data_IF_022613628053
#
_entry.id   IF_022613628053
#
_cell.length_a   1.000
_cell.length_b   1.000
_cell.length_c   1.000
_cell.angle_alpha   90.00
_cell.angle_beta   90.00
_cell.angle_gamma   90.00
#
_symmetry.space_group_name_H-M   'P 1'
#
loop_
_entity.id
_entity.type
_entity.pdbx_description
1 polymer ?
#
# COMPACT_ATOMS: atom_id res chain seq x y z
N UNK A 1 -8.81 -1.69 3.11
CA UNK A 1 -9.61 -2.64 3.35
C UNK A 1 -10.36 -2.56 4.47
N UNK A 2 -10.40 -1.94 5.83
CA UNK A 2 -11.10 -1.26 6.64
C UNK A 2 -12.88 -1.37 6.27
N UNK A 3 -12.83 -0.92 4.64
CA UNK A 3 -14.49 -0.35 4.33
C UNK A 3 -14.38 -1.23 3.17
N UNK A 4 -15.61 -0.99 2.79
CA UNK A 4 -16.39 -1.70 1.60
C UNK A 4 -15.79 -0.70 0.31
N UNK A 5 -14.67 -0.10 0.31
CA UNK A 5 -13.88 0.24 -0.52
C UNK A 5 -12.74 0.31 -1.28
N UNK A 6 -12.87 -0.78 -2.00
CA UNK A 6 -11.67 -1.79 -2.19
C UNK A 6 -11.91 -2.87 -3.05
N UNK A 7 -11.41 -3.24 -3.97
CA UNK A 7 -11.96 -4.12 -5.28
C UNK A 7 -12.64 -5.84 -4.51
N UNK A 8 -12.59 -6.16 -3.61
CA UNK A 8 -13.46 -7.11 -2.97
C UNK A 8 -15.19 -6.51 -2.71
N UNK A 9 -14.88 -5.48 -2.26
CA UNK A 9 -16.81 -4.75 -2.02
C UNK A 9 -17.20 -5.15 -0.59
N UNK A 10 -16.20 -5.50 0.52
CA UNK A 10 -16.12 -5.81 1.91
C UNK A 10 -15.06 -5.45 2.69
N UNK A 11 -15.60 -4.86 3.98
CA UNK A 11 -14.73 -5.04 4.65
C UNK A 11 -14.14 -6.49 5.15
N UNK A 12 -12.58 -6.05 5.02
CA UNK A 12 -12.05 -7.46 5.05
C UNK A 12 -11.22 -7.99 6.40
N UNK A 13 -11.22 -6.57 7.93
CA UNK A 13 -9.98 -6.49 8.50
C UNK A 13 -11.50 -6.20 9.83
N UNK A 14 -12.68 -6.24 9.65
CA UNK A 14 -13.48 -6.24 10.70
C UNK A 14 -13.76 -4.77 11.90
N UNK A 15 -13.36 -5.01 13.03
CA UNK A 15 -12.94 -4.15 13.68
C UNK A 15 -11.56 -3.29 14.03
N UNK A 16 -10.67 -3.44 12.70
CA UNK A 16 -9.26 -3.11 12.27
C UNK A 16 -9.36 -1.40 12.02
N UNK A 17 -9.43 -0.81 12.79
CA UNK A 17 -9.17 0.47 11.99
C UNK A 17 -8.47 0.95 11.86
N UNK A 18 -7.32 1.02 12.57
CA UNK A 18 -5.78 1.44 12.44
C UNK A 18 -5.19 0.73 11.18
N UNK A 19 -4.21 1.98 10.41
CA UNK A 19 -2.78 0.99 9.74
C UNK A 19 -2.05 0.68 10.20
N UNK A 20 -1.34 -0.53 10.66
CA UNK A 20 -0.26 -1.08 11.30
C UNK A 20 0.93 -1.56 10.41
N UNK A 21 2.24 -0.62 11.20
CA UNK A 21 3.25 -1.22 9.99
C UNK A 21 4.34 -1.47 10.65
N UNK A 22 5.56 -2.16 10.90
CA UNK A 22 6.64 -2.68 11.19
C UNK A 22 7.26 -1.36 11.68
N UNK A 23 7.56 -0.99 13.38
CA UNK A 23 8.02 -0.17 13.70
C UNK A 23 9.22 0.85 13.45
N UNK A 24 9.95 0.32 12.39
CA UNK A 24 11.32 0.62 11.64
C UNK A 24 10.46 1.42 10.40
N UNK A 25 9.64 0.61 9.70
CA UNK A 25 8.78 0.83 8.60
C UNK A 25 7.86 1.89 9.02
N UNK A 26 7.39 2.47 9.71
CA UNK A 26 6.54 3.22 9.83
C UNK A 26 7.89 4.87 10.75
N UNK A 27 8.59 4.79 11.28
CA UNK A 27 9.27 5.96 11.11
C UNK A 27 10.20 6.45 9.89
N UNK A 28 10.03 5.28 8.91
CA UNK A 28 10.33 5.52 7.56
C UNK A 28 9.32 6.39 6.71
N UNK A 29 8.16 6.01 6.96
CA UNK A 29 6.89 6.60 6.89
C UNK A 29 6.77 7.65 6.93
N UNK A 30 6.52 8.20 8.52
CA UNK A 30 7.03 9.48 8.95
C UNK A 30 7.90 10.71 8.08
N UNK A 31 8.95 9.76 7.28
CA UNK A 31 10.07 10.38 6.93
C UNK A 31 9.42 11.67 5.41
N UNK A 32 8.55 10.36 4.80
CA UNK A 32 8.33 10.70 3.35
C UNK A 32 7.18 11.88 3.70
N UNK A 33 6.49 11.80 4.53
CA UNK A 33 5.21 12.93 5.35
C UNK A 33 5.84 13.99 5.16
N UNK A 34 6.90 14.47 6.76
CA UNK A 34 7.45 15.02 6.29
C UNK A 34 8.38 15.72 5.05
N UNK A 35 9.04 15.05 4.00
CA UNK A 35 9.21 15.58 3.17
C UNK A 35 8.26 15.80 2.18
N UNK A 36 6.76 15.38 1.93
CA UNK A 36 5.74 15.47 1.66
C UNK A 36 5.73 16.89 1.97
N UNK A 37 5.27 17.27 2.37
CA UNK A 37 4.87 18.53 3.69
C UNK A 37 5.75 19.96 3.62
N UNK A 38 6.90 19.25 3.39
CA UNK A 38 8.18 20.13 2.42
C UNK A 38 7.79 21.26 1.37
N UNK A 39 7.18 20.13 0.74
CA UNK A 39 7.06 20.36 -1.24
C UNK A 39 5.67 21.28 -1.68
N UNK A 40 4.71 20.40 -0.35
CA UNK A 40 3.54 21.18 -0.32
C UNK A 40 2.90 20.88 0.88
N UNK A 41 2.31 21.82 1.32
CA UNK A 41 2.26 21.94 3.21
C UNK A 41 0.51 21.55 3.04
N UNK A 42 0.13 21.68 1.75
CA UNK A 42 -1.84 21.43 1.46
C UNK A 42 -1.91 20.00 1.32
N UNK A 43 -0.79 19.24 1.45
CA UNK A 43 -0.84 17.52 1.21
C UNK A 43 -0.26 16.85 2.39
N UNK A 44 -1.19 15.88 2.10
CA UNK A 44 -0.95 14.19 3.29
C UNK A 44 -0.86 13.32 2.51
N UNK A 45 0.02 12.20 3.07
CA UNK A 45 -0.27 10.76 3.10
C UNK A 45 -1.66 10.20 3.46
N UNK A 46 -2.18 9.73 2.12
CA UNK A 46 -3.56 9.01 2.93
C UNK A 46 -3.38 7.51 2.32
N UNK A 47 -3.49 6.32 3.45
CA UNK A 47 -3.14 5.00 3.50
C UNK A 47 -4.24 4.19 3.25
N UNK A 48 -4.01 3.50 1.96
CA UNK A 48 -5.28 2.51 1.68
C UNK A 48 -4.89 0.92 2.55
N UNK A 49 -3.73 0.36 2.39
CA UNK A 49 -3.46 -0.57 3.20
C UNK A 49 -2.04 -0.66 3.98
N UNK A 50 -1.71 -1.11 4.77
CA UNK A 50 -0.60 -1.75 5.46
C UNK A 50 -0.40 -2.91 6.03
N UNK A 51 -0.10 -3.17 7.07
CA UNK A 51 -0.03 -5.02 7.33
C UNK A 51 -0.99 -5.64 7.16
N UNK A 52 -1.13 -6.57 5.96
CA UNK A 52 -1.98 -7.24 5.83
C UNK A 52 -1.92 -8.70 6.58
N UNK A 53 -2.75 -9.35 7.50
CA UNK A 53 -2.46 -10.50 8.36
C UNK A 53 -2.58 -11.66 7.09
N UNK A 54 -1.97 -12.73 7.00
CA UNK A 54 -1.85 -13.73 6.06
C UNK A 54 -3.27 -14.16 6.22
N UNK A 55 -4.25 -14.85 6.95
CA UNK A 55 -5.42 -14.96 7.24
C UNK A 55 -6.51 -14.57 6.44
N UNK A 56 -6.18 -12.47 6.37
CA UNK A 56 -6.79 -11.76 5.96
C UNK A 56 -6.94 -12.27 4.34
N UNK A 57 -5.63 -12.56 4.09
CA UNK A 57 -5.12 -12.68 2.21
C UNK A 57 -5.55 -13.85 1.59
N UNK A 58 -5.85 -14.69 2.53
CA UNK A 58 -5.96 -16.27 2.92
C UNK A 58 -7.77 -16.06 1.95
N UNK A 59 -8.63 -15.25 3.26
CA UNK A 59 -9.80 -15.18 2.80
C UNK A 59 -10.24 -14.31 1.71
N UNK A 60 -9.36 -13.12 0.91
CA UNK A 60 -9.71 -12.37 -0.11
C UNK A 60 -9.08 -13.25 -0.84
N UNK A 61 -8.53 -14.61 -0.80
CA UNK A 61 -8.09 -15.29 -2.42
C UNK A 61 -9.33 -16.34 -2.59
N UNK A 62 -10.08 -16.85 -1.55
CA UNK A 62 -11.32 -17.89 -1.57
C UNK A 62 -12.21 -16.86 -1.86
N UNK A 63 -12.31 -15.83 -1.85
CA UNK A 63 -13.22 -15.28 -2.24
C UNK A 63 -13.26 -14.93 -3.45
N UNK A 64 -12.33 -14.90 -4.29
CA UNK A 64 -12.00 -14.87 -6.15
C UNK A 64 -12.65 -16.17 -6.57
N UNK A 65 -13.29 -16.19 -7.21
CA UNK A 65 -13.89 -17.34 -7.80
C UNK A 65 -13.63 -17.20 -9.34
N UNK A 66 -12.22 -17.91 -9.67
CA UNK A 66 -11.16 -18.01 -10.76
C UNK A 66 -10.22 -18.85 -10.54
N UNK A 67 -9.60 -18.70 -11.70
CA UNK A 67 -8.30 -19.87 -11.74
C UNK A 67 -7.24 -18.88 -10.90
N UNK A 68 -6.40 -20.27 -10.53
CA UNK A 68 -5.44 -19.91 -9.67
C UNK A 68 -4.27 -18.94 -10.74
N UNK A 69 -3.99 -18.87 -11.87
CA UNK A 69 -3.44 -17.68 -12.66
C UNK A 69 -4.18 -16.56 -12.63
N UNK A 70 -5.12 -16.38 -12.66
CA UNK A 70 -6.56 -15.14 -13.00
C UNK A 70 -5.83 -14.56 -11.23
N UNK A 71 -6.06 -15.19 -10.00
CA UNK A 71 -6.23 -14.76 -8.67
C UNK A 71 -4.74 -14.19 -8.28
N UNK A 72 -3.81 -14.38 -8.77
CA UNK A 72 -2.49 -14.28 -8.77
C UNK A 72 -2.59 -12.74 -9.29
N UNK A 73 -3.15 -12.19 -10.07
CA UNK A 73 -3.33 -10.57 -10.93
C UNK A 73 -3.88 -9.27 -9.85
N UNK A 74 -4.67 -10.22 -8.52
CA UNK A 74 -5.30 -9.30 -8.02
C UNK A 74 -4.91 -9.58 -6.49
N UNK A 75 -4.51 -10.55 -6.16
CA UNK A 75 -4.40 -11.28 -4.70
C UNK A 75 -3.11 -12.02 -4.87
N UNK A 76 -1.63 -11.65 -4.07
CA UNK A 76 -0.15 -12.52 -4.14
C UNK A 76 -0.78 -13.78 -3.07
N UNK A 77 -0.49 -15.11 -3.56
CA UNK A 77 -0.40 -16.16 -3.10
C UNK A 77 -0.48 -16.20 -2.14
N UNK A 78 -1.38 -16.30 -1.03
CA UNK A 78 -1.04 -16.60 0.74
C UNK A 78 0.11 -17.69 1.17
N UNK A 79 0.15 -18.49 0.60
CA UNK A 79 1.22 -19.36 0.86
C UNK A 79 2.51 -19.31 0.60
N UNK A 80 2.70 -18.45 -0.24
CA UNK A 80 3.82 -17.44 -0.83
C UNK A 80 3.82 -16.13 -0.14
N UNK A 81 3.30 -15.48 0.73
CA UNK A 81 2.74 -14.94 1.25
C UNK A 81 3.03 -13.02 0.77
N UNK A 82 2.77 -11.51 1.29
CA UNK A 82 3.28 -10.28 0.53
C UNK A 82 4.06 -10.09 1.37
N UNK A 83 4.31 -8.96 1.00
CA UNK A 83 5.65 -7.66 1.69
C UNK A 83 4.39 -6.93 3.19
N UNK A 84 2.82 -7.30 2.59
CA UNK A 84 1.99 -6.70 3.28
C UNK A 84 1.78 -7.85 4.84
N UNK A 85 1.85 -9.11 4.35
CA UNK A 85 2.13 -10.20 5.87
C UNK A 85 3.25 -9.84 6.59
N UNK A 86 3.87 -9.20 6.69
CA UNK A 86 5.21 -8.63 6.93
C UNK A 86 4.94 -7.30 7.88
N UNK A 87 4.12 -6.73 7.42
CA UNK A 87 4.09 -4.98 7.84
C UNK A 87 5.46 -4.36 7.06
N UNK A 88 5.66 -4.46 5.89
CA UNK A 88 6.67 -4.22 5.24
C UNK A 88 6.44 -4.10 4.08
N UNK A 89 4.98 -3.67 3.54
CA UNK A 89 4.47 -2.93 2.56
C UNK A 89 3.47 -1.85 2.81
N UNK A 90 3.25 -0.67 2.32
CA UNK A 90 2.25 0.25 2.25
C UNK A 90 1.68 0.51 0.62
N UNK A 91 0.38 0.29 0.50
CA UNK A 91 -0.62 0.92 -0.19
C UNK A 91 -1.34 2.45 0.32
N UNK A 92 -0.88 3.73 -0.50
CA UNK A 92 -0.64 4.62 -0.06
C UNK A 92 -0.94 5.76 -1.47
N UNK A 93 -1.64 7.11 -1.38
CA UNK A 93 -1.77 8.16 -2.29
C UNK A 93 -1.57 9.40 -1.53
N UNK A 94 -1.74 10.96 -2.26
CA UNK A 94 -1.43 11.87 -1.75
C UNK A 94 -3.21 12.56 -1.66
N UNK A 95 -3.47 13.09 -0.60
CA UNK A 95 -4.45 13.85 -0.41
C UNK A 95 -4.25 15.12 0.37
N UNK A 96 -5.51 16.00 -0.10
CA UNK A 96 -5.63 17.42 0.10
C UNK A 96 -5.92 17.33 1.90
N UNK A 97 -5.25 18.07 2.85
CA UNK A 97 -5.30 18.14 3.73
C UNK A 97 -6.34 18.89 4.30
N UNK A 98 -7.59 19.54 3.71
CA UNK A 98 -8.15 20.59 4.02
C UNK A 98 -9.29 19.92 3.80
N UNK A 99 -9.36 19.04 2.70
CA UNK A 99 -11.00 18.54 1.99
C UNK A 99 -10.66 17.16 2.14
N UNK A 100 -9.87 16.47 2.38
CA UNK A 100 -9.69 15.44 3.05
C UNK A 100 -9.76 13.97 1.53
N UNK A 101 -9.98 14.94 0.50
CA UNK A 101 -9.89 13.91 -1.33
C UNK A 101 -8.49 13.94 -1.60
N UNK A 102 -8.75 12.87 -2.21
CA UNK A 102 -7.30 12.14 -2.61
C UNK A 102 -7.20 12.69 -4.04
N UNK A 103 -5.87 12.82 -4.51
CA UNK A 103 -5.49 13.42 -5.67
C UNK A 103 -5.73 12.47 -6.86
N UNK A 104 -6.16 12.78 -7.98
CA UNK A 104 -6.24 12.43 -9.07
C UNK A 104 -5.29 11.76 -9.75
N UNK A 105 -5.27 10.28 -9.83
CA UNK A 105 -3.96 9.20 -10.28
C UNK A 105 -4.19 8.83 -11.27
N UNK A 106 -5.69 9.22 -12.30
CA UNK A 106 -5.86 8.48 -13.36
C UNK A 106 -6.22 7.18 -13.37
N UNK A 107 -6.06 6.29 -12.20
CA UNK A 107 -6.50 5.02 -12.36
C UNK A 107 -7.34 4.93 -10.50
N UNK A 108 -8.17 4.27 -10.53
CA UNK A 108 -8.72 4.06 -9.12
C UNK A 108 -7.47 3.56 -8.55
N UNK A 109 -7.63 2.97 -6.58
CA UNK A 109 -7.30 2.60 -5.86
C UNK A 109 -7.28 0.82 -6.34
N UNK A 110 -6.53 0.00 -6.23
CA UNK A 110 -7.26 -1.95 -6.70
C UNK A 110 -7.44 -1.46 -8.09
N UNK A 111 -7.27 -0.96 -9.25
CA UNK A 111 -7.99 -0.88 -10.34
C UNK A 111 -6.87 -1.78 -11.01
N UNK A 112 -7.18 -2.85 -11.83
CA UNK A 112 -6.21 -4.04 -12.39
C UNK A 112 -5.81 -3.51 -13.72
N UNK A 113 -4.76 -3.37 -14.17
CA UNK A 113 -4.93 -3.20 -15.90
C UNK A 113 -3.91 -2.33 -15.85
N UNK A 114 -3.21 -1.63 -17.04
CA UNK A 114 -1.97 -0.97 -17.21
C UNK A 114 -2.20 0.39 -17.52
N UNK A 115 -3.17 0.96 -17.07
CA UNK A 115 -3.43 2.37 -16.76
C UNK A 115 -3.36 2.79 -15.17
N UNK A 116 -2.84 1.23 -14.44
CA UNK A 116 -2.11 1.36 -13.00
C UNK A 116 -0.40 1.09 -13.00
N UNK A 117 -0.37 0.75 -14.23
CA UNK A 117 1.27 0.29 -14.04
C UNK A 117 2.42 1.71 -14.06
N UNK A 118 2.98 1.99 -13.30
CA UNK A 118 4.18 2.94 -13.39
C UNK A 118 4.60 3.15 -14.74
N UNK A 119 5.29 1.78 -14.85
CA UNK A 119 6.31 1.82 -16.24
C UNK A 119 5.50 1.84 -17.54
N UNK A 120 4.28 2.18 -17.34
CA UNK A 120 3.38 2.68 -18.49
C UNK A 120 3.27 3.78 -18.58
N UNK A 121 3.09 4.68 -17.60
CA UNK A 121 2.89 6.24 -17.50
C UNK A 121 3.43 6.86 -19.15
N UNK A 122 4.48 6.55 -19.48
CA UNK A 122 4.60 7.30 -20.70
C UNK A 122 3.94 6.81 -21.89
N UNK A 123 3.47 5.62 -22.19
CA UNK A 123 2.75 5.35 -23.24
C UNK A 123 0.96 5.97 -22.88
N UNK A 124 0.91 5.82 -21.36
CA UNK A 124 -0.15 6.55 -21.02
C UNK A 124 -0.94 7.81 -21.46
N UNK A 125 0.01 8.65 -21.36
CA UNK A 125 0.19 10.20 -21.22
C UNK A 125 0.25 10.35 -22.60
N UNK A 126 1.04 9.55 -24.20
CA UNK A 126 1.53 9.82 -25.21
C UNK A 126 -0.14 9.19 -25.88
N UNK A 127 -1.06 8.45 -25.61
CA UNK A 127 -2.56 8.41 -25.84
C UNK A 127 -3.51 8.81 -25.08
N UNK A 128 -3.36 10.06 -25.00
CA UNK A 128 -3.79 10.78 -23.73
C UNK A 128 -5.53 10.02 -22.57
N UNK A 129 -4.58 8.95 -22.19
CA UNK A 129 -5.12 8.16 -21.37
C UNK A 129 -4.74 8.10 -20.08
N UNK A 130 -3.85 9.33 -19.58
CA UNK A 130 -3.58 9.82 -18.38
C UNK A 130 -3.45 11.19 -18.48
N UNK A 131 -3.32 12.37 -17.61
CA UNK A 131 -3.11 13.93 -18.14
C UNK A 131 -1.76 13.64 -17.30
N UNK A 132 -1.14 15.33 -17.64
CA UNK A 132 0.12 15.44 -17.47
C UNK A 132 0.13 15.71 -15.41
N UNK A 133 -1.24 15.81 -15.10
CA UNK A 133 -1.59 16.54 -13.67
C UNK A 133 -1.09 14.93 -12.66
N UNK A 134 -2.33 13.69 -13.50
CA UNK A 134 -2.15 12.39 -12.94
C UNK A 134 -0.46 11.92 -13.02
N UNK A 135 -0.36 11.99 -14.12
CA UNK A 135 1.56 11.49 -13.80
C UNK A 135 2.19 12.35 -13.00
N UNK A 136 1.98 13.55 -12.86
CA UNK A 136 2.94 14.35 -11.41
C UNK A 136 2.58 14.09 -10.65
N UNK A 137 1.00 14.41 -10.17
CA UNK A 137 0.92 13.50 -8.62
C UNK A 137 1.45 11.70 -8.37
N UNK A 138 1.62 11.16 -9.24
CA UNK A 138 2.01 9.65 -9.15
C UNK A 138 3.40 9.70 -8.91
N UNK A 139 4.17 11.05 -9.68
CA UNK A 139 5.55 11.25 -9.40
C UNK A 139 6.32 11.89 -8.17
N UNK A 140 4.94 12.16 -7.45
CA UNK A 140 5.04 13.48 -6.35
C UNK A 140 5.17 12.42 -5.68
N UNK A 141 4.16 11.60 -5.37
CA UNK A 141 4.07 10.12 -4.87
C UNK A 141 5.35 9.49 -4.22
N UNK A 142 6.06 9.00 -5.60
CA UNK A 142 7.06 8.07 -5.75
C UNK A 142 8.17 9.11 -5.24
N UNK A 143 8.26 9.98 -5.24
CA UNK A 143 9.66 10.90 -4.40
C UNK A 143 9.16 10.87 -3.00
N UNK A 144 8.06 11.56 -2.72
CA UNK A 144 7.92 11.36 -0.95
C UNK A 144 7.90 10.21 -0.32
N UNK A 145 7.91 8.88 -0.99
CA UNK A 145 7.63 7.78 -0.73
C UNK A 145 9.42 7.05 -0.64
N UNK A 146 9.97 7.68 -1.69
CA UNK A 146 11.92 7.58 -1.60
C UNK A 146 12.38 8.42 -0.72
N UNK A 147 12.24 9.18 -0.04
CA UNK A 147 12.42 10.11 0.98
C UNK A 147 13.10 8.85 2.08
N UNK A 148 11.72 8.40 1.96
CA UNK A 148 11.71 7.23 3.41
C UNK A 148 12.42 5.76 3.12
N UNK A 149 13.09 5.76 1.47
CA UNK A 149 13.34 4.44 1.43
C UNK A 149 12.66 3.34 0.48
N UNK A 150 11.41 3.93 0.66
CA UNK A 150 10.26 2.72 -0.09
C UNK A 150 10.47 3.00 -1.46
N UNK A 151 10.37 1.85 -2.26
CA UNK A 151 10.38 1.63 -3.58
C UNK A 151 8.96 1.05 -4.20
N UNK A 152 8.51 1.53 -5.30
CA UNK A 152 7.05 1.40 -5.97
C UNK A 152 7.41 0.14 -6.93
N UNK A 153 6.51 -0.91 -7.03
CA UNK A 153 6.55 -2.03 -8.28
C UNK A 153 5.93 -1.66 -9.37
N UNK A 154 5.86 -2.24 -10.45
CA UNK A 154 6.18 -2.16 -11.85
C UNK A 154 4.57 -1.75 -12.17
N UNK A 155 3.83 -2.30 -11.17
CA UNK A 155 2.36 -3.21 -12.36
C UNK A 155 1.27 -1.83 -11.05
N UNK A 156 1.90 -1.10 -10.23
CA UNK A 156 0.53 -0.49 -9.30
C UNK A 156 1.22 0.58 -9.05
N UNK A 157 0.23 1.54 -9.00
CA UNK A 157 1.27 3.26 -8.69
C UNK A 157 0.88 3.19 -7.28
N UNK A 158 0.01 2.68 -6.66
CA UNK A 158 -0.30 2.92 -4.87
C UNK A 158 0.73 2.04 -4.14
N UNK A 159 1.13 1.30 -4.91
CA UNK A 159 1.90 -0.24 -3.76
C UNK A 159 3.69 0.36 -3.57
N UNK A 160 4.13 -0.07 -2.50
CA UNK A 160 5.26 0.91 -2.56
C UNK A 160 5.96 -0.54 -1.10
N UNK A 161 7.04 -1.12 -1.84
CA UNK A 161 7.46 -2.08 -0.69
C UNK A 161 8.90 -0.94 0.11
N UNK A 162 9.01 -1.82 1.34
CA UNK A 162 9.91 -1.14 2.62
C UNK A 162 11.26 -2.05 2.47
N UNK A 163 11.20 -3.16 2.19
CA UNK A 163 12.58 -4.11 1.69
C UNK A 163 11.89 -4.90 0.58
N UNK A 164 13.39 -6.07 0.10
CA UNK A 164 13.19 -6.49 -0.74
C UNK A 164 12.33 -8.54 0.24
N UNK A 165 11.78 -9.60 -0.43
CA UNK A 165 11.42 -10.34 0.37
C UNK A 165 12.12 -11.00 0.99
N UNK A 166 13.51 -11.45 0.26
CA UNK A 166 14.27 -11.82 1.52
C UNK A 166 14.65 -11.47 2.54
N UNK A 167 15.22 -10.23 2.49
CA UNK A 167 15.08 -9.26 3.32
C UNK A 167 13.97 -9.65 4.94
N UNK A 168 12.64 -9.36 4.35
CA UNK A 168 11.59 -9.32 4.81
C UNK A 168 11.59 -10.35 5.88
N UNK A 169 11.66 -11.67 5.12
CA UNK A 169 11.87 -13.06 5.67
C UNK A 169 12.64 -13.89 6.95
N UNK A 170 13.93 -12.26 6.52
CA UNK A 170 15.17 -12.46 7.64
C UNK A 170 14.70 -11.67 9.02
N UNK A 171 13.96 -10.09 8.44
CA UNK A 171 13.84 -9.22 9.42
C UNK A 171 12.59 -9.55 10.87
N UNK A 172 11.82 -9.98 9.89
CA UNK A 172 10.47 -9.65 10.22
C UNK A 172 9.99 -11.13 10.54
N UNK A 173 8.64 -11.60 11.05
CA UNK A 173 7.92 -12.57 11.30
C UNK A 173 6.53 -12.31 10.29
N UNK A 174 5.70 -13.50 9.77
CA UNK A 174 4.62 -13.38 9.34
C UNK A 174 3.48 -12.86 9.82
N UNK A 175 2.85 -11.76 9.74
CA UNK A 175 1.43 -11.58 10.90
C UNK A 175 0.46 -12.66 10.62
N UNK A 176 0.39 -13.55 11.29
CA UNK A 176 -0.93 -14.91 11.28
C UNK A 176 -2.18 -14.04 10.78
N UNK A 177 -2.67 -13.43 11.97
CA UNK A 177 -4.08 -13.25 12.09
C UNK A 177 -4.32 -11.74 12.64
N UNK A 178 -5.40 -11.38 12.60
CA UNK A 178 -5.72 -10.06 12.81
C UNK A 178 -4.97 -10.05 14.98
N UNK A 179 -5.22 -10.77 15.80
CA UNK A 179 -4.56 -10.58 17.26
C UNK A 179 -3.12 -10.82 17.09
N UNK A 180 -2.09 -11.27 15.83
CA UNK A 180 -1.38 -11.11 15.74
C UNK A 180 -0.94 -9.26 15.63
N UNK A 181 -1.53 -8.90 15.20
CA UNK A 181 -1.16 -7.60 14.72
C UNK A 181 -0.65 -6.70 16.20
N UNK A 182 -1.72 -6.51 17.03
CA UNK A 182 -1.49 -6.10 18.09
C UNK A 182 0.05 -6.45 19.29
N UNK A 183 -0.12 -7.52 18.77
CA UNK A 183 1.76 -8.23 18.99
C UNK A 183 2.89 -7.25 18.56
N UNK A 184 3.01 -6.65 17.86
CA UNK A 184 3.59 -5.87 17.22
C UNK A 184 4.04 -4.51 17.54
N UNK A 185 2.95 -4.07 18.34
CA UNK A 185 3.13 -2.94 18.83
C UNK A 185 3.12 -2.94 20.75
N UNK A 186 3.32 -4.14 21.08
CA UNK A 186 3.19 -4.58 22.69
C UNK A 186 4.74 -4.86 22.95
N UNK A 187 5.93 -5.08 21.93
CA UNK A 187 7.43 -4.95 22.62
C UNK A 187 7.72 -4.17 22.55
N UNK A 188 7.63 -2.63 22.44
CA UNK A 188 8.36 -1.44 22.57
C UNK A 188 7.43 -1.05 23.89
N UNK A 189 6.03 -0.98 24.47
CA UNK A 189 5.74 0.09 25.38
C UNK A 189 6.52 -0.40 26.67
N UNK A 190 7.46 -1.54 27.15
CA UNK A 190 8.06 -1.79 28.24
C UNK A 190 9.52 -1.54 28.59
N UNK A 191 9.96 -0.40 27.22
CA UNK A 191 11.50 0.38 27.33
C UNK A 191 11.35 1.66 27.38
N UNK A 192 10.12 2.09 28.55
CA UNK A 192 10.51 3.95 28.56
C UNK A 192 9.68 3.83 30.39
#
# INVERSE_FOLDING_TARGET
YSTEDNFMHKDMYGCLENCYLQPDVAERLMLCQKYLKKKDSTLTLLIYDGARPRSVQQYMWDLLDMPINEKTKFVSNPKKGSLHNFGAAIDVTLANTETQVALDMGAEYDQIGIISWPIKEKIMLDSALLTIEQVDNRKLLRRSMRAGKFFNIQTEWWHFNACYRDSAYIKYQIIEGLNSIDAINLEKGNQY
#
